data_IF_208071233111
#
_entry.id   IF_208071233111
#
_cell.length_a   1.000
_cell.length_b   1.000
_cell.length_c   1.000
_cell.angle_alpha   90.00
_cell.angle_beta   90.00
_cell.angle_gamma   90.00
#
_symmetry.space_group_name_H-M   'P 1'
#
loop_
_entity.id
_entity.type
_entity.pdbx_description
1 polymer ?
#
# COMPACT_ATOMS: atom_id res chain seq x y z
N UNK A 1 -9.17 29.95 -0.93
CA UNK A 1 -10.78 29.75 -1.38
C UNK A 1 -10.99 28.16 -0.53
N UNK A 2 -11.11 28.09 0.60
CA UNK A 2 -11.42 26.93 1.60
C UNK A 2 -12.02 25.77 0.65
N UNK A 3 -11.35 24.72 0.24
CA UNK A 3 -12.00 23.73 -0.80
C UNK A 3 -12.36 22.74 0.70
N UNK A 4 -13.57 22.97 0.88
CA UNK A 4 -13.87 22.11 1.78
C UNK A 4 -14.49 20.54 1.16
N UNK A 5 -13.49 19.61 1.78
CA UNK A 5 -13.09 17.86 1.15
C UNK A 5 -14.74 17.50 0.94
N UNK A 6 -14.57 17.65 -0.17
CA UNK A 6 -16.49 16.61 -0.55
C UNK A 6 -15.90 15.68 -0.10
N UNK A 7 -16.79 15.24 1.16
CA UNK A 7 -16.88 13.56 1.56
C UNK A 7 -17.92 13.15 0.82
N UNK A 8 -18.01 12.06 -0.01
CA UNK A 8 -18.45 10.96 -0.98
C UNK A 8 -18.96 10.17 -0.20
N UNK A 9 -20.45 9.75 0.44
CA UNK A 9 -20.54 8.44 0.82
C UNK A 9 -20.36 7.21 0.05
N UNK A 10 -19.87 6.40 0.41
CA UNK A 10 -19.51 5.02 -0.30
C UNK A 10 -19.88 3.78 0.34
N UNK A 11 -19.76 2.57 -0.13
CA UNK A 11 -19.97 1.37 0.73
C UNK A 11 -18.42 0.84 0.40
N UNK A 12 -18.39 0.16 1.68
CA UNK A 12 -17.21 -0.48 1.74
C UNK A 12 -17.49 -2.02 2.34
N UNK A 13 -16.56 -2.82 1.51
CA UNK A 13 -16.83 -4.34 1.44
C UNK A 13 -16.03 -4.48 2.04
N UNK A 14 -15.78 -5.84 3.24
CA UNK A 14 -14.18 -6.85 3.77
C UNK A 14 -13.77 -7.45 2.62
N UNK A 15 -12.55 -7.62 2.67
CA UNK A 15 -11.99 -8.55 1.37
C UNK A 15 -11.10 -9.15 2.24
N UNK A 16 -10.63 -10.45 1.56
CA UNK A 16 -10.00 -11.85 2.24
C UNK A 16 -8.53 -11.72 1.04
N UNK A 17 -8.04 -10.54 0.80
CA UNK A 17 -6.83 -10.59 -0.32
C UNK A 17 -5.80 -10.91 0.28
N UNK A 18 -5.14 -12.23 -0.42
CA UNK A 18 -3.33 -12.11 0.28
C UNK A 18 -2.18 -11.29 -0.27
N UNK A 19 -1.40 -10.73 0.25
CA UNK A 19 -0.54 -9.54 0.15
C UNK A 19 0.37 -10.61 0.58
N UNK A 20 1.78 -10.03 -0.50
CA UNK A 20 3.23 -10.06 0.17
C UNK A 20 3.15 -9.01 1.41
N UNK A 21 4.21 -10.14 2.40
CA UNK A 21 4.29 -9.80 3.83
C UNK A 21 5.15 -8.40 3.93
N UNK A 22 5.55 -8.20 3.13
CA UNK A 22 6.59 -7.03 3.56
C UNK A 22 5.65 -5.78 2.50
N UNK A 23 5.29 -5.54 1.79
CA UNK A 23 4.61 -5.05 1.09
C UNK A 23 3.26 -4.58 2.08
N UNK A 24 2.52 -5.43 2.78
CA UNK A 24 1.67 -4.92 4.04
C UNK A 24 2.13 -4.47 5.20
N UNK A 25 3.53 -4.70 5.15
CA UNK A 25 4.34 -4.15 6.72
C UNK A 25 4.21 -2.61 5.84
N UNK A 26 5.08 -2.21 4.87
CA UNK A 26 4.99 -1.10 4.74
C UNK A 26 4.30 -0.07 4.06
N UNK A 27 2.78 -0.35 3.35
CA UNK A 27 1.64 -0.09 3.41
C UNK A 27 1.12 0.33 4.77
N UNK A 28 1.07 -0.75 5.95
CA UNK A 28 0.45 -0.20 7.69
C UNK A 28 1.31 1.03 7.73
N UNK A 29 3.06 0.78 7.91
CA UNK A 29 3.53 1.89 8.50
C UNK A 29 3.87 2.80 8.02
N UNK A 30 3.14 3.18 6.33
CA UNK A 30 2.76 4.60 5.61
C UNK A 30 1.74 5.08 6.22
N UNK A 31 0.44 4.19 6.34
CA UNK A 31 -0.55 4.80 6.56
C UNK A 31 -0.92 5.15 8.17
N UNK A 32 0.31 4.86 8.67
CA UNK A 32 0.20 4.95 10.32
C UNK A 32 1.06 6.44 10.62
N UNK A 33 2.08 6.66 9.28
CA UNK A 33 2.59 7.99 9.56
C UNK A 33 2.02 8.78 8.41
N UNK A 34 0.76 8.98 7.80
CA UNK A 34 0.22 9.44 7.34
C UNK A 34 -1.47 9.99 7.96
N UNK A 35 -0.94 9.49 8.88
CA UNK A 35 -2.83 9.18 10.34
C UNK A 35 -4.20 9.26 9.54
N UNK A 36 -3.96 8.00 8.87
CA UNK A 36 -5.14 7.30 8.13
C UNK A 36 -5.15 5.81 7.88
N UNK A 37 -6.32 5.44 7.86
CA UNK A 37 -6.62 3.75 7.54
C UNK A 37 -5.70 3.22 6.50
N UNK A 38 -5.01 1.74 6.79
CA UNK A 38 -5.31 1.30 5.53
C UNK A 38 -6.09 1.18 4.19
N UNK A 39 -7.20 1.06 4.40
CA UNK A 39 -7.99 1.30 3.59
C UNK A 39 -8.09 2.51 2.89
N UNK A 40 -8.43 3.90 3.54
CA UNK A 40 -7.88 4.99 2.91
C UNK A 40 -6.69 5.15 2.06
N UNK A 41 -5.72 4.66 2.59
CA UNK A 41 -4.51 4.69 1.87
C UNK A 41 -4.41 3.47 0.58
N UNK A 42 -5.05 2.75 0.38
CA UNK A 42 -5.27 2.11 -0.88
C UNK A 42 -6.27 2.20 -1.89
N UNK A 43 -7.48 2.77 -1.33
CA UNK A 43 -8.06 3.30 -2.00
C UNK A 43 -7.18 4.75 -2.71
N UNK A 44 -7.14 5.64 -2.18
CA UNK A 44 -6.03 7.11 -2.40
C UNK A 44 -5.24 6.59 -3.80
N UNK A 45 -3.82 5.50 -3.08
CA UNK A 45 -3.60 4.75 -4.09
C UNK A 45 -3.82 4.64 -5.24
N UNK A 46 -4.82 3.60 -5.97
CA UNK A 46 -5.92 3.15 -6.53
C UNK A 46 -6.51 4.29 -7.34
N UNK A 47 -6.79 5.14 -6.95
CA UNK A 47 -7.52 6.54 -7.38
C UNK A 47 -6.55 7.05 -8.04
N UNK A 48 -5.51 6.98 -7.99
CA UNK A 48 -4.28 8.10 -8.49
C UNK A 48 -3.72 6.99 -9.83
N UNK A 49 -3.56 5.57 -9.07
CA UNK A 49 -2.93 4.78 -10.34
C UNK A 49 -4.38 4.76 -11.66
N UNK A 50 -5.50 4.45 -11.62
CA UNK A 50 -6.22 4.74 -12.00
C UNK A 50 -6.15 5.98 -13.00
N UNK A 51 -5.89 7.27 -12.42
CA UNK A 51 -5.74 8.39 -13.44
C UNK A 51 -4.48 8.59 -13.80
N UNK A 52 -3.42 7.36 -13.87
CA UNK A 52 -2.11 7.39 -14.02
C UNK A 52 -1.27 8.48 -13.78
N UNK A 53 -1.75 9.25 -12.32
CA UNK A 53 -0.77 10.09 -11.41
C UNK A 53 -0.48 9.44 -10.75
N UNK A 54 0.89 9.96 -9.98
CA UNK A 54 1.65 9.79 -8.69
C UNK A 54 1.16 9.77 -7.45
N UNK A 55 0.75 9.14 -6.71
CA UNK A 55 0.04 9.37 -5.36
C UNK A 55 0.98 10.11 -4.78
N UNK A 56 2.26 9.90 -4.47
CA UNK A 56 2.91 10.39 -3.13
C UNK A 56 3.84 11.78 -3.78
N UNK A 57 4.13 12.53 -2.52
CA UNK A 57 5.08 13.76 -3.15
C UNK A 57 6.55 13.09 -2.76
N UNK A 58 7.39 13.79 -2.70
CA UNK A 58 8.86 13.70 -2.26
C UNK A 58 8.68 13.09 -0.87
N UNK A 59 8.21 13.87 -0.62
CA UNK A 59 8.68 13.71 1.49
C UNK A 59 8.39 12.30 1.72
N UNK A 60 6.80 11.79 1.31
CA UNK A 60 6.48 11.11 1.40
C UNK A 60 6.89 9.47 0.82
N UNK A 61 7.47 9.80 -0.33
CA UNK A 61 8.01 8.69 -1.46
C UNK A 61 10.03 8.40 -0.58
N UNK A 62 10.52 9.14 0.34
CA UNK A 62 11.57 9.53 1.11
C UNK A 62 10.97 8.64 2.15
N UNK A 63 9.94 8.83 3.02
CA UNK A 63 9.41 8.00 4.02
C UNK A 63 9.19 6.66 3.80
N UNK A 64 8.04 6.65 2.40
CA UNK A 64 8.20 4.82 1.65
C UNK A 64 9.46 4.38 1.29
N UNK A 65 11.03 4.84 1.38
CA UNK A 65 12.18 4.13 1.12
C UNK A 65 12.94 3.96 2.23
N UNK A 66 12.63 4.43 3.10
CA UNK A 66 13.10 4.33 4.65
C UNK A 66 12.07 2.79 5.18
N UNK A 67 10.86 2.96 5.15
CA UNK A 67 9.89 1.80 5.62
C UNK A 67 10.43 0.72 4.39
N UNK A 68 11.03 0.65 3.17
CA UNK A 68 11.36 -0.62 2.36
C UNK A 68 12.52 -1.07 3.14
N UNK A 69 13.68 -0.06 2.96
CA UNK A 69 14.68 -0.20 4.02
C UNK A 69 14.61 -1.33 5.36
N UNK A 70 14.16 -0.53 5.87
CA UNK A 70 13.47 -1.68 7.20
C UNK A 70 12.93 -3.01 7.05
N UNK A 71 11.97 -2.99 6.42
CA UNK A 71 11.12 -4.01 6.44
C UNK A 71 12.18 -5.10 5.76
N UNK A 72 12.78 -4.54 4.29
CA UNK A 72 13.61 -5.77 3.40
C UNK A 72 13.14 -5.59 2.00
N UNK A 73 11.62 -4.73 1.81
CA UNK A 73 11.11 -4.76 0.44
C UNK A 73 12.07 -4.12 -0.62
N UNK A 74 12.24 -4.96 -1.30
CA UNK A 74 13.46 -5.16 -2.75
C UNK A 74 12.54 -4.98 -3.73
N UNK A 75 11.54 -5.28 -3.97
CA UNK A 75 10.36 -5.43 -4.79
C UNK A 75 10.28 -3.98 -5.80
N UNK A 76 9.64 -4.29 -6.90
CA UNK A 76 9.51 -3.09 -7.59
C UNK A 76 8.21 -2.98 -8.55
N UNK A 77 8.04 -1.97 -9.16
CA UNK A 77 6.95 -1.93 -9.79
C UNK A 77 7.22 -3.39 -11.20
N UNK A 78 8.68 -3.13 -11.73
CA UNK A 78 8.83 -4.15 -12.71
C UNK A 78 8.42 -5.78 -12.00
N UNK A 79 8.19 -6.30 -10.83
CA UNK A 79 8.27 -7.24 -10.45
C UNK A 79 6.32 -7.53 -10.04
N UNK A 80 5.75 -6.60 -10.74
CA UNK A 80 4.53 -6.55 -10.38
C UNK A 80 3.61 -7.50 -11.60
N UNK A 81 2.82 -8.60 -11.17
CA UNK A 81 1.78 -9.78 -11.21
C UNK A 81 3.23 -11.16 -11.72
N UNK A 82 4.22 -10.97 -11.41
CA UNK A 82 5.07 -12.01 -11.65
C UNK A 82 5.43 -12.61 -10.06
N UNK A 83 4.92 -12.03 -9.32
CA UNK A 83 5.08 -12.80 -7.67
C UNK A 83 4.31 -13.95 -8.21
N UNK A 84 4.85 -15.21 -7.20
CA UNK A 84 4.30 -16.47 -6.86
C UNK A 84 4.41 -17.05 -5.33
N UNK A 85 4.12 -18.15 -5.13
CA UNK A 85 4.16 -18.34 -3.70
C UNK A 85 5.11 -19.65 -3.68
N UNK A 86 6.18 -19.06 -2.90
CA UNK A 86 7.28 -20.14 -2.52
C UNK A 86 6.36 -21.70 -1.87
N UNK A 87 6.35 -22.49 -2.82
CA UNK A 87 5.79 -23.94 -2.42
C UNK A 87 6.23 -24.31 -0.63
N UNK A 88 5.27 -24.32 -0.34
CA UNK A 88 5.03 -24.23 1.45
C UNK A 88 6.03 -24.97 2.05
N UNK A 89 6.84 -24.29 2.67
CA UNK A 89 7.67 -25.16 3.73
C UNK A 89 6.16 -25.62 4.55
N UNK A 90 5.93 -27.10 4.52
CA UNK A 90 5.18 -28.17 5.37
C UNK A 90 6.04 -27.63 6.79
N UNK A 91 5.58 -26.67 7.38
CA UNK A 91 5.74 -27.28 9.29
C UNK A 91 4.77 -27.90 9.56
N UNK A 92 6.04 -29.72 9.42
CA UNK A 92 5.68 -30.44 10.30
C UNK A 92 6.71 -30.36 11.45
N UNK A 93 6.02 -29.60 12.50
CA UNK A 93 6.58 -30.00 13.82
C UNK A 93 5.18 -29.99 14.72
#
# INVERSE_FOLDING_TARGET
MNSEAHKHSVQRVQTGVRIEKRILKVAKGLAEYLDMSLGDLLEGVLLHSFEGKTPFEPATLQRISTLKDLYGLTLTASDAHQLFEARGEHENS
#
